data_IF_428316317867
#
_entry.id   IF_428316317867
#
_cell.length_a   1.000
_cell.length_b   1.000
_cell.length_c   1.000
_cell.angle_alpha   90.00
_cell.angle_beta   90.00
_cell.angle_gamma   90.00
#
_symmetry.space_group_name_H-M   'P 1'
#
loop_
_entity.id
_entity.type
_entity.pdbx_description
1 polymer ?
#
# COMPACT_ATOMS: atom_id res chain seq x y z
N UNK A 1 9.79 -4.09 16.52
CA UNK A 1 10.01 -3.62 14.76
C UNK A 1 9.14 -2.54 14.61
N UNK A 2 9.13 -1.71 13.62
CA UNK A 2 8.41 0.02 13.41
C UNK A 2 7.29 -0.99 12.68
N UNK A 3 6.10 -1.31 12.98
CA UNK A 3 4.37 -1.58 12.38
C UNK A 3 4.04 -0.40 11.69
N UNK A 4 2.94 -0.04 10.92
CA UNK A 4 1.88 0.73 10.17
C UNK A 4 0.63 0.46 11.06
N UNK A 5 -0.17 1.19 12.09
CA UNK A 5 -1.27 1.41 12.36
C UNK A 5 -2.45 2.25 11.64
N UNK A 6 -3.26 1.98 11.12
CA UNK A 6 -4.59 2.46 10.82
C UNK A 6 -5.60 3.28 11.71
N UNK A 7 -5.14 4.10 12.33
CA UNK A 7 -6.43 4.67 12.85
C UNK A 7 -7.51 5.32 12.32
N UNK A 8 -8.79 4.60 12.51
CA UNK A 8 -10.00 5.21 11.53
C UNK A 8 -10.58 5.52 13.11
N UNK A 9 -10.13 6.14 14.29
CA UNK A 9 -10.78 6.31 15.38
C UNK A 9 -12.15 5.73 15.80
N UNK A 10 -13.69 5.89 15.50
CA UNK A 10 -14.64 5.35 16.47
C UNK A 10 -15.39 4.83 14.88
N UNK A 11 -14.92 4.81 13.90
CA UNK A 11 -15.98 4.93 12.63
C UNK A 11 -15.93 3.63 12.38
N UNK A 12 -17.20 3.58 11.99
CA UNK A 12 -18.01 2.12 11.70
C UNK A 12 -16.90 1.58 10.54
N UNK A 13 -17.15 -0.05 9.80
CA UNK A 13 -16.54 -0.70 8.72
C UNK A 13 -17.39 -0.38 7.62
N UNK A 14 -16.30 0.21 7.18
CA UNK A 14 -16.80 0.25 5.41
C UNK A 14 -16.59 -0.90 4.67
N UNK A 15 -17.47 -1.36 4.35
CA UNK A 15 -17.67 -2.84 2.95
C UNK A 15 -18.26 -2.74 1.70
N UNK A 16 -17.34 -2.55 0.92
CA UNK A 16 -17.63 -1.64 -0.51
C UNK A 16 -17.55 -3.25 -1.38
N UNK A 17 -18.68 -3.36 -2.04
CA UNK A 17 -18.96 -4.49 -3.61
C UNK A 17 -17.57 -4.41 -4.26
N UNK A 18 -17.17 -5.66 -5.00
CA UNK A 18 -16.23 -5.85 -5.76
C UNK A 18 -16.82 -5.36 -6.88
N UNK A 19 -16.02 -4.37 -7.91
CA UNK A 19 -16.38 -4.02 -8.90
C UNK A 19 -16.50 -5.48 -10.20
N UNK A 20 -17.53 -5.37 -10.79
CA UNK A 20 -17.63 -6.48 -12.34
C UNK A 20 -16.20 -6.10 -12.74
N UNK A 21 -15.16 -6.66 -13.19
CA UNK A 21 -14.12 -7.30 -13.57
C UNK A 21 -14.44 -7.98 -15.09
N UNK A 22 -14.06 -7.98 -15.96
CA UNK A 22 -14.10 -8.81 -17.17
C UNK A 22 -13.27 -10.12 -16.92
N UNK A 23 -13.75 -10.97 -17.76
CA UNK A 23 -12.77 -12.21 -17.49
C UNK A 23 -11.51 -12.51 -17.82
N UNK A 24 -10.90 -11.85 -18.72
CA UNK A 24 -9.89 -11.16 -18.98
C UNK A 24 -8.89 -11.07 -17.93
N UNK A 25 -9.37 -10.09 -17.00
CA UNK A 25 -9.08 -9.23 -15.71
C UNK A 25 -9.11 -10.04 -14.63
N UNK A 26 -10.07 -10.90 -14.64
CA UNK A 26 -10.11 -12.04 -13.40
C UNK A 26 -9.52 -13.03 -12.86
N UNK A 27 -8.92 -13.60 -14.05
CA UNK A 27 -7.39 -14.93 -14.40
C UNK A 27 -6.62 -13.87 -13.66
N UNK A 28 -6.46 -13.00 -14.26
CA UNK A 28 -4.55 -12.04 -13.71
C UNK A 28 -5.12 -11.45 -12.13
N UNK A 29 -6.18 -11.42 -11.94
CA UNK A 29 -6.27 -10.92 -10.60
C UNK A 29 -5.99 -11.92 -9.35
N UNK A 30 -6.96 -13.46 -9.90
CA UNK A 30 -6.70 -14.37 -9.29
C UNK A 30 -5.32 -15.30 -9.25
N UNK A 31 -4.12 -14.93 -10.12
CA UNK A 31 -3.14 -14.95 -10.27
C UNK A 31 -2.47 -14.38 -9.70
N UNK A 32 -2.59 -13.06 -9.17
CA UNK A 32 -1.68 -12.14 -8.53
C UNK A 32 -2.20 -11.83 -7.21
N UNK A 33 -3.42 -12.48 -6.73
CA UNK A 33 -3.76 -12.52 -5.27
C UNK A 33 -2.85 -13.74 -4.87
N UNK A 34 -2.63 -15.12 -5.72
CA UNK A 34 -1.98 -16.19 -5.24
C UNK A 34 -0.14 -15.61 -5.03
N UNK A 35 0.02 -14.76 -6.01
CA UNK A 35 1.29 -15.05 -5.82
C UNK A 35 1.62 -14.46 -4.59
N UNK A 36 0.90 -13.25 -3.81
CA UNK A 36 1.01 -12.02 -2.69
C UNK A 36 0.45 -12.93 -1.77
N UNK A 37 -0.48 -14.24 -1.81
CA UNK A 37 -0.69 -15.05 -0.69
C UNK A 37 0.97 -15.68 -0.71
N UNK A 38 1.16 -16.57 -1.57
CA UNK A 38 2.52 -17.44 -1.68
C UNK A 38 4.14 -16.89 -1.05
N UNK A 39 3.37 -15.33 -1.37
CA UNK A 39 4.86 -14.87 -0.51
C UNK A 39 4.36 -13.95 0.28
N UNK A 40 3.55 -14.50 1.23
CA UNK A 40 3.32 -13.89 2.40
C UNK A 40 3.17 -12.57 2.85
N UNK A 41 2.61 -11.80 1.38
CA UNK A 41 2.15 -10.08 1.71
C UNK A 41 0.89 -9.82 1.88
N UNK A 42 -0.03 -11.03 1.33
CA UNK A 42 -1.63 -10.70 2.05
C UNK A 42 -1.48 -12.19 2.77
N UNK A 43 -2.59 -12.15 3.72
CA UNK A 43 -3.64 -13.26 4.10
C UNK A 43 -4.77 -13.65 3.72
N UNK A 44 -5.35 -14.70 3.89
CA UNK A 44 -7.24 -14.81 3.76
C UNK A 44 -7.86 -14.05 5.35
N UNK A 45 -8.36 -12.78 5.41
CA UNK A 45 -9.29 -12.44 6.16
C UNK A 45 -11.08 -12.57 6.20
N UNK A 46 -11.42 -12.74 7.12
CA UNK A 46 -13.14 -12.37 7.25
C UNK A 46 -13.48 -11.41 7.90
N UNK A 47 -12.85 -10.78 7.59
CA UNK A 47 -13.33 -8.68 8.65
C UNK A 47 -14.00 -8.49 8.15
N UNK A 48 -14.54 -6.93 8.82
CA UNK A 48 -15.98 -6.52 8.33
C UNK A 48 -15.63 -5.46 7.49
N UNK A 49 -14.15 -5.16 6.82
CA UNK A 49 -13.83 -3.86 6.28
C UNK A 49 -14.04 -4.63 4.87
N UNK A 50 -14.06 -4.03 3.68
CA UNK A 50 -13.58 -4.50 2.32
C UNK A 50 -13.40 -3.36 1.47
N UNK A 51 -12.36 -3.06 0.97
CA UNK A 51 -12.32 -2.12 -0.29
C UNK A 51 -12.02 -2.62 -1.73
N UNK A 52 -12.44 -2.24 -2.81
CA UNK A 52 -12.23 -3.08 -4.03
C UNK A 52 -11.24 -3.10 -4.67
N UNK A 53 -10.81 -3.79 -5.27
CA UNK A 53 -9.54 -4.46 -6.41
C UNK A 53 -9.60 -3.62 -7.72
N UNK A 54 -8.84 -3.09 -8.26
CA UNK A 54 -8.78 -1.94 -9.64
C UNK A 54 -7.36 -2.27 -10.17
N UNK A 55 -7.74 -3.50 -11.42
CA UNK A 55 -6.25 -3.58 -12.65
C UNK A 55 -6.09 -2.65 -13.34
N UNK A 56 -4.69 -1.89 -13.23
CA UNK A 56 -4.15 -1.06 -14.05
C UNK A 56 -3.33 -1.60 -14.96
N UNK A 57 -3.14 -1.24 -16.19
CA UNK A 57 -1.93 -1.77 -16.75
C UNK A 57 -0.70 -0.62 -16.84
N UNK A 58 0.70 -1.04 -16.81
CA UNK A 58 1.78 -0.28 -16.56
C UNK A 58 1.85 0.14 -18.02
N UNK A 59 2.71 1.48 -18.29
CA UNK A 59 3.71 1.33 -19.67
C UNK A 59 4.69 0.23 -20.47
N UNK A 60 5.19 -0.30 -19.16
CA UNK A 60 5.74 -1.94 -19.50
C UNK A 60 5.05 -2.44 -20.01
N UNK A 61 3.72 -3.09 -20.07
CA UNK A 61 2.79 -4.30 -20.09
C UNK A 61 2.36 -4.42 -19.27
N UNK A 62 3.09 -4.58 -18.11
CA UNK A 62 2.64 -5.42 -16.70
C UNK A 62 1.38 -4.77 -16.26
N UNK A 63 0.75 -5.63 -15.58
CA UNK A 63 -0.52 -5.41 -14.40
C UNK A 63 0.01 -4.73 -13.26
N UNK A 64 -0.65 -3.76 -12.76
CA UNK A 64 -0.72 -3.22 -11.27
C UNK A 64 -1.71 -3.79 -10.89
N UNK A 65 -1.54 -4.68 -9.60
CA UNK A 65 -2.71 -4.96 -8.48
C UNK A 65 -2.60 -3.29 -7.82
N UNK A 66 -3.96 -2.84 -8.01
CA UNK A 66 -4.41 -1.63 -6.90
C UNK A 66 -5.65 -1.89 -5.96
N UNK A 67 -5.49 -1.98 -4.94
CA UNK A 67 -6.61 -1.39 -3.77
C UNK A 67 -7.25 0.14 -3.96
N UNK A 68 -8.94 0.10 -4.04
CA UNK A 68 -9.59 1.11 -4.29
C UNK A 68 -10.08 2.22 -2.48
N UNK A 69 -8.55 2.37 -1.74
CA UNK A 69 -8.67 2.61 -0.26
C UNK A 69 -9.42 3.80 -0.09
N UNK A 70 -9.89 4.91 -1.16
CA UNK A 70 -9.98 6.06 -1.23
C UNK A 70 -11.19 6.34 0.07
N UNK A 71 -12.28 5.59 0.12
CA UNK A 71 -13.13 5.57 1.40
C UNK A 71 -12.12 5.19 2.71
N UNK A 72 -11.39 4.38 2.61
CA UNK A 72 -10.83 4.56 4.04
C UNK A 72 -9.90 5.31 4.52
N UNK A 73 -9.01 5.98 3.22
CA UNK A 73 -8.23 7.36 3.73
C UNK A 73 -9.14 8.18 3.92
N UNK A 74 -10.53 8.33 3.30
CA UNK A 74 -10.74 10.08 4.08
C UNK A 74 -11.20 10.00 5.54
N UNK A 75 -11.12 8.52 6.28
CA UNK A 75 -11.59 8.76 7.48
C UNK A 75 -10.25 8.55 8.73
N UNK A 76 -9.70 7.34 7.73
CA UNK A 76 -7.97 7.67 8.42
C UNK A 76 -7.65 8.53 9.33
N UNK A 77 -7.28 8.92 10.36
CA UNK A 77 -6.57 10.10 10.66
C UNK A 77 -4.94 10.23 10.33
N UNK A 78 -4.85 10.98 9.59
CA UNK A 78 -3.74 11.21 9.13
C UNK A 78 -2.59 11.60 10.09
N UNK A 79 -1.28 10.85 9.76
CA UNK A 79 -0.22 10.65 10.76
C UNK A 79 0.81 11.78 9.52
N UNK A 80 0.41 12.94 10.90
CA UNK A 80 1.47 14.38 9.90
C UNK A 80 3.18 13.95 10.72
N UNK A 81 4.11 13.06 10.29
CA UNK A 81 5.31 13.13 10.32
C UNK A 81 5.64 14.32 9.67
N UNK A 82 6.68 15.20 10.35
CA UNK A 82 7.14 16.53 9.90
C UNK A 82 7.95 15.81 8.76
N UNK A 83 8.37 16.15 7.67
CA UNK A 83 9.14 15.33 6.83
C UNK A 83 10.06 16.63 6.54
N UNK A 84 11.66 16.50 6.83
CA UNK A 84 12.86 17.86 6.72
C UNK A 84 12.45 18.45 5.40
N UNK A 85 12.77 19.83 5.47
CA UNK A 85 12.31 20.49 4.29
C UNK A 85 14.14 20.15 3.48
N UNK A 86 13.43 20.49 1.82
CA UNK A 86 14.62 19.75 1.05
C UNK A 86 15.85 20.81 1.40
N UNK A 87 15.93 21.97 1.66
CA UNK A 87 16.66 22.52 1.60
C UNK A 87 17.64 21.89 3.43
N UNK A 88 17.46 21.42 4.09
CA UNK A 88 17.88 20.97 5.12
C UNK A 88 18.43 19.55 4.61
N UNK A 89 17.85 19.03 4.09
CA UNK A 89 18.40 18.02 3.89
C UNK A 89 19.37 18.02 2.51
N UNK A 90 19.90 19.13 1.81
CA UNK A 90 20.73 19.75 1.17
C UNK A 90 22.32 19.92 1.86
N UNK A 91 21.77 20.80 3.13
CA UNK A 91 22.68 21.27 3.35
C UNK A 91 23.34 20.24 4.44
N UNK A 92 22.71 19.74 5.13
CA UNK A 92 23.06 18.48 5.82
C UNK A 92 23.99 17.40 4.56
N UNK A 93 23.73 17.39 3.41
CA UNK A 93 24.73 16.85 2.84
C UNK A 93 25.74 17.66 1.85
N UNK A 94 26.36 18.76 2.88
CA UNK A 94 27.35 19.80 2.42
C UNK A 94 28.45 19.09 2.63
N UNK A 95 29.70 19.19 1.80
CA UNK A 95 30.64 18.56 2.41
C UNK A 95 31.31 17.31 2.50
N UNK A 96 30.06 16.40 1.55
CA UNK A 96 30.06 15.00 1.53
C UNK A 96 30.81 15.54 -0.06
N UNK A 97 31.95 14.01 -0.67
CA UNK A 97 32.47 13.76 -2.02
C UNK A 97 32.18 12.34 -2.54
N UNK A 98 30.89 11.67 -1.63
CA UNK A 98 30.57 10.73 -2.41
C UNK A 98 29.13 10.74 -1.80
N UNK A 99 28.55 10.08 -2.97
CA UNK A 99 26.83 9.88 -2.67
C UNK A 99 26.30 8.31 -3.11
N UNK A 100 25.70 8.33 -2.50
CA UNK A 100 25.14 6.76 -3.07
C UNK A 100 23.09 6.73 -2.66
N UNK A 101 22.75 6.06 -3.50
CA UNK A 101 21.38 5.93 -3.15
C UNK A 101 20.54 4.89 -3.19
N UNK A 102 19.97 3.90 -2.29
CA UNK A 102 19.42 2.83 -1.90
C UNK A 102 17.89 3.10 -2.50
N UNK A 103 17.86 2.27 -3.06
CA UNK A 103 16.30 1.67 -3.60
C UNK A 103 15.79 0.64 -3.23
N UNK A 104 14.81 0.88 -1.68
CA UNK A 104 14.15 -0.37 -1.35
C UNK A 104 12.72 -0.92 -2.30
N UNK A 105 13.33 -2.28 -2.93
CA UNK A 105 12.30 -2.90 -3.46
C UNK A 105 10.80 -3.04 -2.99
N UNK A 106 10.09 -2.55 -3.68
CA UNK A 106 8.72 -3.07 -2.85
C UNK A 106 8.65 -2.82 -1.59
N UNK A 107 9.16 -1.53 -0.68
CA UNK A 107 9.36 -0.98 0.24
C UNK A 107 8.12 -0.90 1.19
N UNK A 108 6.85 -0.48 1.18
CA UNK A 108 5.69 -0.90 1.57
C UNK A 108 5.31 -2.16 2.17
N UNK A 109 5.36 -3.30 1.28
CA UNK A 109 5.75 -4.65 1.86
C UNK A 109 6.35 -5.21 2.87
N UNK A 110 7.52 -4.25 2.86
CA UNK A 110 8.38 -4.56 4.02
C UNK A 110 7.78 -4.18 5.61
N UNK A 111 6.96 -2.99 5.34
CA UNK A 111 6.56 -2.99 6.85
C UNK A 111 5.08 -3.64 7.39
N UNK A 112 5.49 -3.96 8.29
CA UNK A 112 3.89 -4.71 8.78
C UNK A 112 3.09 -4.07 9.36
N UNK A 113 1.48 -4.49 9.03
CA UNK A 113 0.80 -3.75 9.39
C UNK A 113 0.44 -4.13 11.09
N UNK A 114 -0.36 -3.65 11.93
CA UNK A 114 -0.50 -3.76 13.74
C UNK A 114 -1.51 -4.39 13.32
N UNK A 115 -1.12 -6.03 14.35
CA UNK A 115 -1.95 -7.37 13.99
C UNK A 115 -3.46 -6.60 14.55
N UNK A 116 -4.12 -5.90 15.03
CA UNK A 116 -4.80 -5.29 15.66
C UNK A 116 -5.94 -4.33 14.42
N UNK A 117 -5.25 -3.79 13.26
CA UNK A 117 -5.97 -3.15 12.47
C UNK A 117 -6.00 -4.02 11.28
#
# INVERSE_FOLDING_TARGET
MTQCRINTSNHPPIKQYLRRLPLAKKEEAERLVKEMVDTGIIEESSGPWASPIVLVKKKDGSTRFCVDYRKLNEITIKDCYPLPRIDDTLVALNGSQWFSTLDLKRGYWQVEIQPED
#
